data_IF_037362004955
#
_entry.id   IF_037362004955
#
_cell.length_a   1.000
_cell.length_b   1.000
_cell.length_c   1.000
_cell.angle_alpha   90.00
_cell.angle_beta   90.00
_cell.angle_gamma   90.00
#
_symmetry.space_group_name_H-M   'P 1'
#
loop_
_entity.id
_entity.type
_entity.pdbx_description
1 polymer ?
#
# COMPACT_ATOMS: atom_id res chain seq x y z
N UNK A 1 1.38 26.10 17.38
CA UNK A 1 0.17 25.34 17.60
C UNK A 1 -0.48 24.79 16.34
N UNK A 2 -0.83 25.85 15.51
CA UNK A 2 -1.60 25.63 14.15
C UNK A 2 -0.29 25.19 13.23
N UNK A 3 1.01 25.36 13.12
CA UNK A 3 1.91 25.07 12.33
C UNK A 3 2.38 23.75 12.60
N UNK A 4 2.34 23.22 14.04
CA UNK A 4 2.61 22.09 14.12
C UNK A 4 1.69 21.44 13.77
N UNK A 5 0.75 21.18 14.14
CA UNK A 5 -0.74 20.58 13.47
C UNK A 5 -0.58 20.27 11.93
N UNK A 6 -0.12 21.42 11.17
CA UNK A 6 -0.23 20.83 9.72
C UNK A 6 1.39 19.84 9.78
N UNK A 7 2.38 20.39 10.16
CA UNK A 7 3.48 19.20 10.30
C UNK A 7 3.20 17.59 10.31
N UNK A 8 2.40 17.91 11.74
CA UNK A 8 2.08 16.54 12.02
C UNK A 8 1.05 15.58 11.04
N UNK A 9 0.34 16.32 10.38
CA UNK A 9 -0.84 15.71 9.42
C UNK A 9 0.33 15.67 7.93
N UNK A 10 1.44 16.54 7.66
CA UNK A 10 2.04 15.78 6.72
C UNK A 10 2.93 14.62 6.59
N UNK A 11 3.24 14.55 8.25
CA UNK A 11 4.03 13.14 8.02
C UNK A 11 3.54 11.91 8.42
N UNK A 12 2.14 12.26 8.68
CA UNK A 12 1.52 11.25 8.76
C UNK A 12 0.83 10.70 7.46
N UNK A 13 0.72 11.89 6.70
CA UNK A 13 0.11 11.25 5.32
C UNK A 13 1.73 10.77 4.36
N UNK A 14 2.57 10.96 4.92
CA UNK A 14 3.94 10.15 4.34
C UNK A 14 3.94 9.28 4.91
N UNK A 15 4.01 8.80 6.40
CA UNK A 15 4.10 7.48 6.56
C UNK A 15 2.50 6.69 6.00
N UNK A 16 1.53 7.01 5.87
CA UNK A 16 0.29 6.57 5.38
C UNK A 16 1.33 5.83 3.83
N UNK A 17 1.01 6.78 2.94
CA UNK A 17 1.56 6.71 1.97
C UNK A 17 2.78 5.26 1.70
N UNK A 18 4.16 5.53 3.11
CA UNK A 18 5.08 4.52 2.85
C UNK A 18 4.57 3.53 3.43
N UNK A 19 3.47 2.95 4.26
CA UNK A 19 3.19 2.06 4.50
C UNK A 19 2.46 1.08 3.80
N UNK A 20 1.60 1.99 2.62
CA UNK A 20 0.46 1.19 1.63
C UNK A 20 1.77 0.56 0.32
N UNK A 21 2.59 1.78 0.40
CA UNK A 21 3.85 1.08 -0.72
C UNK A 21 4.58 -0.33 0.20
N UNK A 22 5.02 -0.22 1.09
CA UNK A 22 5.72 -1.48 2.20
C UNK A 22 4.56 -2.49 1.80
N UNK A 23 3.46 -2.48 2.27
CA UNK A 23 2.46 -3.58 1.77
C UNK A 23 2.12 -3.95 0.83
N UNK A 24 2.14 -2.97 -0.22
CA UNK A 24 1.97 -3.67 -1.63
C UNK A 24 3.14 -4.60 -1.92
N UNK A 25 4.64 -4.41 -1.26
CA UNK A 25 6.00 -5.06 -1.57
C UNK A 25 5.87 -6.08 -0.63
N UNK A 26 4.93 -6.35 0.24
CA UNK A 26 5.01 -7.33 1.31
C UNK A 26 4.28 -8.31 0.81
N UNK A 27 3.12 -7.70 -0.02
CA UNK A 27 2.14 -8.87 -0.90
C UNK A 27 2.29 -9.54 -1.90
N UNK A 28 3.69 -8.94 -2.62
CA UNK A 28 4.59 -9.46 -3.59
C UNK A 28 5.01 -10.71 -3.32
N UNK A 29 5.72 -10.75 -2.07
CA UNK A 29 6.52 -11.57 -1.30
C UNK A 29 5.56 -12.90 -0.93
N UNK A 30 4.61 -12.39 -0.29
CA UNK A 30 3.40 -13.37 -0.40
C UNK A 30 3.16 -14.45 -1.41
N UNK A 31 3.26 -13.65 -2.13
CA UNK A 31 2.71 -14.92 -3.76
C UNK A 31 3.54 -16.14 -3.83
N UNK A 32 4.97 -16.15 -3.66
CA UNK A 32 5.97 -17.26 -3.79
C UNK A 32 6.35 -17.91 -2.57
N UNK A 33 5.08 -17.91 -1.14
CA UNK A 33 5.63 -18.45 -0.38
C UNK A 33 4.52 -19.64 0.40
N UNK A 34 3.71 -19.89 -1.05
CA UNK A 34 2.32 -21.03 -1.10
C UNK A 34 2.75 -22.88 -1.27
N UNK A 35 3.64 -23.11 -0.63
CA UNK A 35 4.26 -24.50 -0.91
C UNK A 35 3.13 -25.82 -0.12
N UNK A 36 3.00 -27.18 -0.81
CA UNK A 36 2.08 -27.94 -0.13
C UNK A 36 0.73 -28.33 -0.80
N UNK A 37 0.31 -27.40 -1.32
CA UNK A 37 -0.97 -26.86 -1.10
C UNK A 37 -1.85 -27.61 -2.62
N UNK A 38 -2.79 -27.89 -2.76
CA UNK A 38 -3.35 -28.10 -3.80
C UNK A 38 -3.28 -26.98 -4.92
N UNK A 39 -3.23 -27.41 -6.35
CA UNK A 39 -2.79 -26.65 -6.92
C UNK A 39 -3.51 -25.52 -7.42
N UNK A 40 -4.77 -25.92 -7.65
CA UNK A 40 -6.06 -24.98 -7.87
C UNK A 40 -6.00 -23.70 -6.46
N UNK A 41 -5.76 -24.13 -5.25
CA UNK A 41 -5.53 -23.65 -4.09
C UNK A 41 -3.90 -22.68 -3.95
N UNK A 42 -3.46 -23.18 -4.72
CA UNK A 42 -2.04 -21.86 -5.25
C UNK A 42 -2.13 -21.29 -5.67
N UNK A 43 -2.90 -21.59 -7.18
CA UNK A 43 -3.32 -20.30 -7.81
C UNK A 43 -4.36 -19.51 -7.52
N UNK A 44 -5.02 -19.45 -6.53
CA UNK A 44 -6.46 -18.81 -5.91
C UNK A 44 -5.41 -17.91 -5.19
N UNK A 45 -4.52 -18.43 -3.95
CA UNK A 45 -3.69 -17.96 -3.49
C UNK A 45 -2.66 -16.77 -4.00
N UNK A 46 -2.39 -17.54 -4.90
CA UNK A 46 -1.25 -16.35 -5.63
C UNK A 46 -2.08 -15.26 -6.50
N UNK A 47 -3.22 -15.33 -7.41
CA UNK A 47 -4.13 -14.54 -7.93
C UNK A 47 -4.66 -13.37 -6.84
N UNK A 48 -4.90 -13.90 -5.70
CA UNK A 48 -5.57 -12.87 -4.39
C UNK A 48 -4.13 -12.53 -3.76
N UNK A 49 -3.19 -12.76 -3.22
CA UNK A 49 -1.60 -11.65 -2.81
C UNK A 49 -1.35 -10.49 -4.10
N UNK A 50 -1.75 -11.66 -5.36
CA UNK A 50 -1.47 -10.15 -6.37
C UNK A 50 -2.30 -9.31 -6.31
N UNK A 51 -3.97 -9.32 -6.30
CA UNK A 51 -4.52 -8.59 -6.12
C UNK A 51 -4.76 -7.75 -5.36
N UNK A 52 -4.17 -7.67 -4.06
CA UNK A 52 -3.55 -7.32 -2.45
C UNK A 52 -2.69 -6.36 -3.25
N UNK A 53 -1.61 -6.70 -3.64
CA UNK A 53 -0.47 -6.02 -3.57
C UNK A 53 -0.64 -4.56 -4.70
N UNK A 54 -1.23 -4.89 -5.93
CA UNK A 54 -2.20 -3.76 -6.48
C UNK A 54 -3.18 -2.44 -6.16
N UNK A 55 -3.48 -3.65 -5.03
CA UNK A 55 -4.84 -2.53 -4.35
C UNK A 55 -3.72 -2.00 -3.61
N UNK A 56 -2.95 -2.33 -2.81
CA UNK A 56 -2.05 -1.21 -1.97
C UNK A 56 -1.58 0.10 -2.99
N UNK A 57 -0.80 -0.83 -3.89
CA UNK A 57 -0.12 0.08 -4.77
C UNK A 57 -1.11 1.57 -5.27
N UNK A 58 -2.47 1.34 -5.67
CA UNK A 58 -2.99 2.23 -6.38
C UNK A 58 -3.62 3.08 -5.08
N UNK A 59 -3.90 2.26 -3.75
CA UNK A 59 -4.02 3.60 -2.69
C UNK A 59 -3.06 3.85 -2.55
N UNK A 60 -1.48 3.74 -2.23
CA UNK A 60 -0.56 4.81 -2.00
C UNK A 60 -0.44 6.18 -3.14
N UNK A 61 -0.71 5.72 -4.60
CA UNK A 61 -0.95 6.40 -5.84
C UNK A 61 -1.88 7.38 -5.53
N UNK A 62 -3.17 7.29 -4.85
CA UNK A 62 -4.52 7.85 -4.84
C UNK A 62 -4.22 8.68 -3.91
N UNK A 63 -3.69 8.65 -2.89
CA UNK A 63 -3.49 9.08 -1.57
C UNK A 63 -2.54 10.24 -2.00
N UNK A 64 -1.55 9.93 -2.45
CA UNK A 64 -0.46 11.01 -2.81
C UNK A 64 -0.56 12.03 -3.99
N UNK A 65 -2.20 11.27 -4.86
CA UNK A 65 -2.37 12.23 -5.91
C UNK A 65 -3.07 13.20 -5.04
N UNK A 66 -4.22 12.94 -4.50
CA UNK A 66 -4.89 13.42 -3.44
C UNK A 66 -4.11 14.22 -2.52
N UNK A 67 -3.43 14.52 -1.87
CA UNK A 67 -2.25 14.99 -0.67
C UNK A 67 -1.51 15.99 -1.67
N UNK A 68 -1.18 15.72 -3.00
CA UNK A 68 -0.66 16.73 -3.70
C UNK A 68 -1.63 17.95 -4.12
N UNK A 69 -2.62 17.54 -4.46
CA UNK A 69 -3.78 18.47 -4.60
C UNK A 69 -4.36 19.58 -3.58
N UNK A 70 -3.63 19.43 -2.24
CA UNK A 70 -4.07 19.96 -1.27
C UNK A 70 -3.01 21.09 -0.51
N UNK A 71 -1.65 19.91 -0.29
CA UNK A 71 -0.58 20.18 0.08
C UNK A 71 0.06 21.85 -0.51
N UNK A 72 0.41 22.72 0.11
CA UNK A 72 0.98 24.00 -0.46
C UNK A 72 2.53 23.72 -1.26
N UNK A 73 1.66 24.53 -2.94
CA UNK A 73 2.60 24.29 -4.01
C UNK A 73 4.57 24.93 -2.98
#
# INVERSE_FOLDING_TARGET
RWMEEVTIIQEEMHRTVAYCRWSAVWWKEQANMWFGLSLGLQEGLCAYTVHQALRQEGQAVHLENQWSMVGPH
#
